data_IF_582166435206
#
_entry.id   IF_582166435206
#
_cell.length_a   1.000
_cell.length_b   1.000
_cell.length_c   1.000
_cell.angle_alpha   90.00
_cell.angle_beta   90.00
_cell.angle_gamma   90.00
#
_symmetry.space_group_name_H-M   'P 1'
#
loop_
_entity.id
_entity.type
_entity.pdbx_description
1 polymer ?
#
# COMPACT_ATOMS: atom_id res chain seq x y z
N UNK A 1 20.36 14.16 3.75
CA UNK A 1 21.05 13.83 4.83
C UNK A 1 22.26 13.32 5.48
N UNK A 2 22.94 13.93 6.44
CA UNK A 2 23.95 12.85 7.08
C UNK A 2 23.23 11.26 7.11
N UNK A 3 24.05 10.36 6.58
CA UNK A 3 23.94 8.51 6.67
C UNK A 3 24.20 8.30 8.49
N UNK A 4 24.84 8.74 8.96
CA UNK A 4 25.09 8.72 10.34
C UNK A 4 23.96 9.24 11.36
N UNK A 5 23.45 10.11 11.03
CA UNK A 5 22.84 10.82 11.36
C UNK A 5 20.97 9.73 10.89
N UNK A 6 20.86 9.49 9.98
CA UNK A 6 20.08 8.43 9.41
C UNK A 6 19.87 6.96 10.81
N UNK A 7 21.04 6.40 10.62
CA UNK A 7 21.65 5.32 11.22
C UNK A 7 21.04 5.51 12.47
N UNK A 8 21.88 6.38 13.34
CA UNK A 8 21.19 6.80 14.72
C UNK A 8 19.28 6.60 14.90
N UNK A 9 18.68 7.89 14.54
CA UNK A 9 17.48 7.82 14.16
C UNK A 9 16.81 6.05 14.23
N UNK A 10 17.59 5.64 12.39
CA UNK A 10 16.85 4.20 12.98
C UNK A 10 17.24 3.16 13.71
N UNK A 11 18.22 3.27 14.66
CA UNK A 11 18.52 3.11 15.76
C UNK A 11 17.64 3.47 17.49
N UNK A 12 16.68 4.28 16.81
CA UNK A 12 16.05 4.87 17.87
C UNK A 12 16.77 5.84 18.86
N UNK A 13 18.40 6.36 18.82
CA UNK A 13 18.67 6.85 19.79
C UNK A 13 18.01 7.63 20.11
N UNK A 14 18.07 8.36 21.18
CA UNK A 14 17.48 9.63 21.47
C UNK A 14 18.92 10.71 21.73
N UNK A 15 18.40 11.90 21.68
CA UNK A 15 19.53 12.99 21.87
C UNK A 15 20.64 13.14 22.94
N UNK A 16 20.08 12.31 24.08
CA UNK A 16 21.17 12.02 25.42
C UNK A 16 22.11 10.97 24.95
N UNK A 17 21.63 10.19 24.02
CA UNK A 17 22.50 8.79 24.19
C UNK A 17 23.28 9.10 22.84
N UNK A 18 23.47 10.01 22.01
CA UNK A 18 23.49 10.60 20.69
C UNK A 18 25.49 10.79 20.58
N UNK A 19 26.21 10.27 20.25
CA UNK A 19 27.45 10.62 19.73
C UNK A 19 27.88 11.92 19.73
N UNK A 20 29.05 12.34 20.35
CA UNK A 20 29.91 13.42 20.18
C UNK A 20 29.62 14.64 18.95
N UNK A 21 30.10 13.71 17.75
CA UNK A 21 30.72 14.20 16.46
C UNK A 21 29.05 14.34 15.84
N UNK A 22 28.09 13.38 16.11
CA UNK A 22 26.63 13.79 15.75
C UNK A 22 26.57 14.98 16.23
N UNK A 23 26.37 15.22 17.64
CA UNK A 23 25.47 16.28 18.42
C UNK A 23 26.27 17.74 17.79
N UNK A 24 27.32 17.83 17.67
CA UNK A 24 28.15 18.81 16.92
C UNK A 24 27.69 19.22 15.87
N UNK A 25 27.20 18.37 14.70
CA UNK A 25 26.63 19.13 13.59
C UNK A 25 25.52 18.89 13.56
N UNK A 26 24.39 19.20 14.67
CA UNK A 26 23.49 19.84 15.20
C UNK A 26 23.49 21.20 15.83
N UNK A 27 25.26 21.48 15.78
CA UNK A 27 25.48 23.00 17.16
C UNK A 27 25.05 22.64 17.93
N UNK A 28 25.11 21.72 18.70
CA UNK A 28 24.35 20.72 19.74
C UNK A 28 23.33 21.30 20.26
N UNK A 29 22.26 21.65 19.14
CA UNK A 29 20.94 21.89 19.33
C UNK A 29 20.15 20.75 19.32
N UNK A 30 19.72 20.29 20.27
CA UNK A 30 18.58 19.00 20.57
C UNK A 30 17.47 19.64 19.73
N UNK A 31 16.88 20.65 19.54
CA UNK A 31 15.62 20.88 18.72
C UNK A 31 15.77 20.70 16.96
N UNK A 32 17.03 20.11 16.44
CA UNK A 32 17.19 20.35 14.98
C UNK A 32 17.61 18.89 14.82
N UNK A 33 18.03 18.16 15.52
CA UNK A 33 17.63 16.65 15.90
C UNK A 33 16.50 15.86 15.75
N UNK A 34 15.32 16.76 16.23
CA UNK A 34 14.14 16.83 16.61
C UNK A 34 13.30 17.00 15.18
N UNK A 35 13.69 17.90 14.75
CA UNK A 35 13.11 18.48 13.07
C UNK A 35 13.82 17.21 12.20
N UNK A 36 14.74 16.71 12.05
CA UNK A 36 15.20 15.36 11.59
C UNK A 36 15.29 14.31 11.76
N UNK A 37 14.66 13.69 13.12
CA UNK A 37 13.74 12.57 13.55
C UNK A 37 12.40 12.33 12.53
N UNK A 38 11.41 13.61 12.58
CA UNK A 38 10.17 13.70 12.16
C UNK A 38 10.12 14.20 10.45
N UNK A 39 11.03 14.45 9.90
CA UNK A 39 11.43 14.90 8.70
C UNK A 39 11.64 12.92 8.13
N UNK A 40 12.85 12.82 8.90
CA UNK A 40 13.09 10.97 8.29
C UNK A 40 11.96 10.37 8.88
N UNK A 41 11.17 10.37 9.52
CA UNK A 41 9.99 9.09 9.97
C UNK A 41 9.21 9.57 8.52
N UNK A 42 8.38 10.50 8.69
CA UNK A 42 7.61 10.75 7.67
C UNK A 42 7.84 10.16 6.00
N UNK A 43 9.35 10.69 5.92
CA UNK A 43 9.90 10.18 4.21
C UNK A 43 10.21 8.80 4.39
N UNK A 44 10.26 7.96 5.69
CA UNK A 44 10.55 6.44 5.29
C UNK A 44 9.00 5.70 6.01
N UNK A 45 8.15 6.29 6.12
CA UNK A 45 7.12 6.03 6.63
C UNK A 45 6.70 5.23 7.80
N UNK A 46 7.74 5.85 8.82
CA UNK A 46 7.68 5.07 10.33
C UNK A 46 6.62 5.03 11.09
N UNK A 47 6.17 3.59 11.52
CA UNK A 47 5.12 4.11 12.78
C UNK A 47 5.49 4.78 13.78
N UNK A 48 4.34 5.53 14.32
CA UNK A 48 4.67 6.68 15.30
C UNK A 48 5.17 6.20 16.47
N UNK A 49 4.21 4.88 17.22
CA UNK A 49 5.04 4.07 17.75
C UNK A 49 5.91 3.38 17.99
N UNK A 50 6.63 2.93 18.50
CA UNK A 50 8.20 2.55 18.55
C UNK A 50 9.00 3.07 18.17
N UNK A 51 8.81 4.23 17.62
CA UNK A 51 10.10 5.11 17.14
C UNK A 51 10.45 6.27 17.85
N UNK A 52 11.56 7.09 17.73
CA UNK A 52 11.69 8.50 17.87
C UNK A 52 10.46 9.54 18.07
N UNK A 53 9.90 9.60 17.03
CA UNK A 53 9.14 10.62 16.43
C UNK A 53 7.70 10.98 17.72
N UNK A 54 7.66 10.04 18.09
CA UNK A 54 6.49 10.10 19.81
C UNK A 54 7.74 10.69 20.54
N UNK A 55 8.47 10.74 21.17
CA UNK A 55 9.45 11.48 22.27
C UNK A 55 8.94 12.77 21.51
N UNK A 56 9.15 13.08 20.26
CA UNK A 56 9.09 14.37 19.66
C UNK A 56 8.17 14.94 19.72
N UNK A 57 6.93 14.08 18.90
CA UNK A 57 5.25 14.62 19.36
C UNK A 57 5.09 14.16 19.93
N UNK A 58 4.39 14.74 20.79
CA UNK A 58 3.57 14.16 22.05
C UNK A 58 2.10 13.51 21.85
N UNK A 59 1.89 12.36 22.91
CA UNK A 59 0.97 11.44 22.09
C UNK A 59 -0.22 12.24 21.48
N UNK A 60 -0.66 13.03 21.95
CA UNK A 60 -1.99 13.88 21.37
C UNK A 60 -1.67 14.28 19.89
N UNK A 61 -0.41 13.78 19.05
CA UNK A 61 0.23 14.36 17.64
C UNK A 61 0.08 13.38 16.89
N UNK A 62 -0.03 11.82 17.55
CA UNK A 62 -0.09 11.16 16.43
C UNK A 62 -1.03 11.10 15.46
N UNK A 63 -2.29 11.20 15.38
CA UNK A 63 -2.94 11.27 14.21
C UNK A 63 -2.69 12.30 13.32
N UNK A 64 -1.95 13.58 13.75
CA UNK A 64 -1.25 15.10 12.89
C UNK A 64 -0.22 14.16 12.17
N UNK A 65 0.81 13.54 12.95
CA UNK A 65 1.82 13.05 12.12
C UNK A 65 1.52 12.22 10.97
N UNK A 66 0.08 11.02 11.40
CA UNK A 66 0.33 10.25 10.19
C UNK A 66 -0.72 10.92 9.20
N UNK A 67 -1.77 11.89 9.15
CA UNK A 67 -1.96 13.20 8.52
C UNK A 67 -0.70 13.82 7.57
N UNK A 68 0.26 14.20 8.02
CA UNK A 68 1.44 14.86 7.79
C UNK A 68 2.09 14.40 6.90
N UNK A 69 2.19 12.36 6.99
CA UNK A 69 2.77 11.79 6.50
C UNK A 69 1.98 10.99 5.28
N UNK A 70 0.65 11.14 5.16
CA UNK A 70 -0.06 11.22 4.06
C UNK A 70 0.23 12.05 3.32
N UNK A 71 -0.48 13.47 3.59
CA UNK A 71 0.25 14.79 2.77
C UNK A 71 1.62 14.38 2.26
N UNK A 72 2.46 14.42 2.72
CA UNK A 72 4.02 14.01 2.24
C UNK A 72 3.85 13.10 1.13
N UNK A 73 3.47 11.86 2.10
CA UNK A 73 3.34 10.87 0.46
C UNK A 73 2.47 10.94 -0.69
N UNK A 74 1.84 11.79 -0.70
CA UNK A 74 0.43 12.25 -2.25
C UNK A 74 1.14 13.23 -2.49
N UNK A 75 1.99 14.12 -2.19
CA UNK A 75 2.38 15.40 -2.63
C UNK A 75 4.18 14.91 -3.52
N UNK A 76 4.63 13.67 -3.10
CA UNK A 76 5.83 13.29 -3.58
C UNK A 76 5.47 11.54 -4.80
N UNK A 77 4.12 11.16 -4.30
CA UNK A 77 3.08 10.07 -5.59
C UNK A 77 4.05 8.98 -5.04
N UNK A 78 4.13 9.31 -3.42
CA UNK A 78 4.53 7.60 -2.98
C UNK A 78 3.31 7.21 -2.77
N UNK A 79 3.98 5.68 -2.78
CA UNK A 79 3.09 4.56 -3.15
C UNK A 79 2.20 4.59 -1.09
N UNK A 80 0.90 4.16 -1.33
CA UNK A 80 0.61 4.11 -0.02
C UNK A 80 1.21 3.30 0.87
N UNK A 81 1.06 3.33 2.32
CA UNK A 81 1.79 3.08 3.40
C UNK A 81 1.08 2.04 3.85
N UNK A 82 0.61 0.80 2.88
CA UNK A 82 -0.04 -0.69 3.54
C UNK A 82 -0.17 -1.43 4.71
N UNK A 83 1.74 -0.97 5.44
CA UNK A 83 2.22 -1.56 6.84
C UNK A 83 1.04 -0.59 8.25
N UNK A 84 0.96 0.24 7.64
CA UNK A 84 -0.09 1.49 8.71
C UNK A 84 -1.49 1.42 8.57
N UNK A 85 -1.33 0.54 7.45
CA UNK A 85 -3.41 0.16 7.01
C UNK A 85 -4.35 0.66 8.60
N UNK A 86 -3.57 -0.46 9.76
CA UNK A 86 -4.32 -0.31 10.96
C UNK A 86 -4.75 1.26 11.46
N UNK A 87 -3.57 1.74 11.37
CA UNK A 87 -3.66 3.45 12.25
C UNK A 87 -4.34 4.51 11.16
N UNK A 88 -4.19 4.06 9.71
CA UNK A 88 -4.29 4.93 8.74
C UNK A 88 -6.09 4.84 8.61
N UNK A 89 -6.33 3.75 7.94
CA UNK A 89 -7.93 3.25 8.23
C UNK A 89 -8.87 3.51 9.46
N UNK A 90 -8.41 2.54 10.75
CA UNK A 90 -9.00 2.98 11.79
C UNK A 90 -9.14 4.50 12.52
N UNK A 91 -7.96 4.99 12.22
CA UNK A 91 -7.29 6.32 12.71
C UNK A 91 -8.08 7.50 12.11
N UNK A 92 -7.78 7.27 10.32
CA UNK A 92 -7.99 8.85 9.76
C UNK A 92 -9.48 8.17 9.40
N UNK A 93 -9.59 6.90 9.10
CA UNK A 93 -10.52 6.73 7.67
C UNK A 93 -10.09 7.22 6.40
N UNK A 94 -9.09 6.86 6.21
CA UNK A 94 -8.71 6.63 4.87
C UNK A 94 -8.23 5.59 4.23
N UNK A 95 -9.20 5.52 3.12
CA UNK A 95 -8.80 3.97 2.76
C UNK A 95 -7.94 4.00 1.66
N UNK A 96 -6.68 2.87 0.87
CA UNK A 96 -6.13 2.97 -0.35
C UNK A 96 -6.69 3.23 -1.74
N UNK A 97 -7.85 3.34 -2.11
CA UNK A 97 -8.94 3.70 -3.06
C UNK A 97 -9.04 5.13 -2.74
N UNK A 98 -8.87 6.10 -1.28
CA UNK A 98 -9.54 7.32 -1.51
C UNK A 98 -7.81 8.12 -2.04
N UNK A 99 -6.66 7.50 -1.14
CA UNK A 99 -5.33 7.84 -1.50
C UNK A 99 -5.14 8.07 -2.87
N UNK A 100 -5.35 6.71 -3.69
CA UNK A 100 -4.77 6.60 -5.02
C UNK A 100 -5.68 7.60 -5.92
N UNK A 101 -7.45 7.57 -5.90
CA UNK A 101 -8.03 8.95 -6.07
C UNK A 101 -7.44 10.03 -5.88
N UNK A 102 -7.15 10.43 -4.66
CA UNK A 102 -6.42 11.91 -4.00
C UNK A 102 -5.27 12.37 -5.40
N UNK A 103 -3.88 11.48 -5.54
CA UNK A 103 -3.11 11.39 -6.28
C UNK A 103 -3.62 11.41 -8.25
N UNK A 104 -4.21 10.71 -8.24
CA UNK A 104 -4.93 10.51 -9.58
C UNK A 104 -5.64 12.19 -9.84
N UNK A 105 -6.43 12.64 -8.96
CA UNK A 105 -7.03 13.76 -9.16
C UNK A 105 -5.67 14.62 -9.15
N UNK A 106 -4.88 14.92 -8.11
CA UNK A 106 -3.97 15.29 -8.26
C UNK A 106 -2.73 16.16 -9.01
N UNK A 107 -2.93 14.60 -10.13
CA UNK A 107 -1.55 14.75 -11.49
C UNK A 107 -2.66 15.18 -12.47
N UNK A 108 -3.91 15.12 -12.41
CA UNK A 108 -4.59 15.48 -13.74
C UNK A 108 -4.98 16.80 -13.48
N UNK A 109 -5.80 17.30 -12.40
CA UNK A 109 -5.87 18.67 -12.19
C UNK A 109 -4.39 19.52 -12.46
N UNK A 110 -3.10 19.10 -12.65
CA UNK A 110 -2.08 20.10 -12.93
C UNK A 110 -1.32 19.35 -13.85
N UNK A 111 -2.44 18.98 -14.94
CA UNK A 111 -1.61 18.64 -16.08
C UNK A 111 -0.67 17.68 -16.38
N UNK A 112 -0.04 17.43 -15.29
CA UNK A 112 0.92 16.18 -15.39
C UNK A 112 0.68 14.98 -16.10
N UNK A 113 1.79 13.97 -16.69
CA UNK A 113 1.53 13.04 -17.68
C UNK A 113 1.80 11.87 -16.31
N UNK A 114 0.83 10.74 -16.64
CA UNK A 114 0.69 10.06 -16.32
C UNK A 114 2.19 8.97 -15.34
N UNK A 115 2.89 8.99 -16.24
CA UNK A 115 4.76 8.55 -16.32
C UNK A 115 5.23 9.24 -15.37
N UNK A 116 4.58 10.42 -15.02
CA UNK A 116 5.74 10.64 -13.53
C UNK A 116 4.92 10.26 -12.43
N UNK A 117 4.21 8.98 -12.30
CA UNK A 117 4.06 8.32 -11.10
C UNK A 117 5.05 6.95 -10.97
N UNK A 118 5.45 6.81 -10.18
CA UNK A 118 6.42 5.37 -9.38
C UNK A 118 5.35 4.36 -9.62
N UNK A 119 6.29 3.65 -10.55
CA UNK A 119 6.11 2.27 -10.79
C UNK A 119 4.43 1.73 -9.71
N UNK A 120 5.22 1.24 -8.76
CA UNK A 120 4.28 0.82 -7.69
C UNK A 120 3.18 1.29 -7.44
N UNK A 121 3.16 2.60 -7.15
CA UNK A 121 1.79 3.74 -7.46
C UNK A 121 1.31 3.76 -8.57
N UNK A 122 1.95 3.56 -9.73
CA UNK A 122 0.91 3.38 -10.95
C UNK A 122 0.18 1.84 -10.95
N UNK A 123 1.22 0.81 -10.14
CA UNK A 123 0.40 -0.68 -10.06
C UNK A 123 -1.05 -0.27 -9.14
N UNK A 124 -1.02 0.68 -7.67
CA UNK A 124 -1.65 0.79 -7.06
C UNK A 124 -2.70 1.59 -7.49
N UNK A 125 -2.60 2.48 -8.35
CA UNK A 125 -3.94 3.05 -8.95
C UNK A 125 -4.65 2.13 -9.92
N UNK A 126 -3.88 1.22 -10.89
CA UNK A 126 -4.47 0.21 -11.74
C UNK A 126 -4.97 -0.66 -10.96
N UNK A 127 -4.47 -1.19 -9.78
CA UNK A 127 -5.24 -2.15 -9.29
C UNK A 127 -6.59 -1.81 -8.22
N UNK A 128 -6.66 -0.57 -7.53
CA UNK A 128 -8.09 0.24 -7.07
C UNK A 128 -8.98 1.16 -7.83
N UNK A 129 -8.46 1.37 -9.02
CA UNK A 129 -9.28 2.55 -9.80
C UNK A 129 -9.29 1.45 -11.06
N UNK A 130 -8.60 0.86 -11.54
CA UNK A 130 -9.10 0.51 -13.27
C UNK A 130 -8.58 1.27 -14.03
N UNK A 131 -7.45 2.34 -13.89
CA UNK A 131 -7.15 2.98 -14.52
C UNK A 131 -5.68 3.16 -14.91
N UNK A 132 -5.33 2.83 -15.53
CA UNK A 132 -3.71 2.86 -16.31
C UNK A 132 -3.58 4.19 -16.77
N UNK A 133 -2.17 4.04 -17.71
CA UNK A 133 -1.96 5.42 -18.34
C UNK A 133 -2.90 5.57 -19.87
N UNK A 134 -3.23 4.69 -20.72
CA UNK A 134 -4.55 4.68 -21.89
C UNK A 134 -5.66 5.27 -21.42
N UNK A 135 -6.04 4.82 -20.22
CA UNK A 135 -7.04 4.97 -19.60
C UNK A 135 -7.29 6.63 -18.98
N UNK A 136 -6.40 6.96 -17.91
CA UNK A 136 -5.49 8.71 -18.02
C UNK A 136 -5.61 9.62 -18.94
N UNK A 137 -5.11 8.71 -20.18
CA UNK A 137 -4.91 9.87 -21.20
C UNK A 137 -6.68 9.95 -21.96
N UNK A 138 -7.23 8.67 -21.93
CA UNK A 138 -8.30 9.53 -22.40
C UNK A 138 -8.68 10.18 -21.60
N UNK A 139 -9.13 9.77 -20.00
CA UNK A 139 -9.83 11.03 -19.15
C UNK A 139 -9.29 12.32 -19.24
N UNK A 140 -7.73 12.70 -18.91
CA UNK A 140 -7.35 13.74 -19.70
C UNK A 140 -7.71 14.64 -21.29
N UNK A 141 -8.66 13.90 -21.95
CA UNK A 141 -8.80 14.43 -23.12
C UNK A 141 -10.44 14.32 -22.91
N UNK A 142 -10.80 13.76 -22.46
CA UNK A 142 -12.43 14.28 -21.81
C UNK A 142 -12.62 15.70 -20.92
N UNK A 143 -11.71 15.87 -20.31
CA UNK A 143 -11.21 16.70 -19.36
C UNK A 143 -11.12 17.94 -20.11
N UNK A 144 -10.35 17.98 -21.27
CA UNK A 144 -9.67 19.08 -22.17
C UNK A 144 -11.25 19.45 -23.42
N UNK A 145 -11.60 18.22 -23.91
CA UNK A 145 -12.92 18.69 -25.14
C UNK A 145 -14.30 18.99 -24.27
N UNK A 146 -14.26 18.96 -23.35
CA UNK A 146 -15.34 19.65 -22.69
C UNK A 146 -15.29 21.59 -22.15
N UNK A 147 -14.76 22.03 -23.93
CA UNK A 147 -14.64 23.82 -23.69
C UNK A 147 -15.31 23.58 -24.70
N UNK A 148 -16.14 23.55 -25.56
CA UNK A 148 -17.18 23.76 -26.30
C UNK A 148 -18.53 24.05 -26.42
N UNK A 149 -19.01 23.57 -25.33
CA UNK A 149 -20.58 23.76 -25.32
C UNK A 149 -20.31 23.38 -23.73
N UNK A 150 -20.15 24.47 -22.96
CA UNK A 150 -20.60 24.82 -21.58
C UNK A 150 -19.71 23.60 -20.33
N UNK A 151 -18.75 24.05 -20.13
CA UNK A 151 -18.39 23.36 -18.34
C UNK A 151 -17.00 22.61 -18.66
N UNK A 152 -15.95 22.52 -18.41
CA UNK A 152 -14.98 21.72 -18.42
C UNK A 152 -15.42 20.43 -16.95
N UNK A 153 -15.51 19.49 -17.42
CA UNK A 153 -16.07 18.18 -16.47
C UNK A 153 -15.00 18.75 -15.34
N UNK A 154 -15.78 18.34 -13.72
CA UNK A 154 -14.46 18.21 -12.74
C UNK A 154 -13.71 16.78 -12.70
N UNK A 155 -12.66 17.25 -12.29
CA UNK A 155 -11.73 15.87 -12.22
C UNK A 155 -12.35 14.66 -11.81
N UNK A 156 -13.24 15.27 -10.39
CA UNK A 156 -13.54 14.19 -9.13
C UNK A 156 -14.35 13.42 -10.14
N UNK A 157 -15.28 14.17 -11.11
CA UNK A 157 -16.83 13.55 -11.59
C UNK A 157 -16.01 12.86 -12.64
N UNK A 158 -14.64 12.41 -13.09
CA UNK A 158 -14.56 11.28 -14.07
C UNK A 158 -13.71 10.43 -13.35
N UNK A 159 -13.02 9.94 -11.98
CA UNK A 159 -12.43 9.72 -11.30
C UNK A 159 -13.57 8.53 -10.62
N UNK A 160 -13.51 6.85 -10.31
CA UNK A 160 -14.65 5.98 -10.03
C UNK A 160 -14.79 6.17 -8.65
N UNK A 161 -15.77 6.22 -8.13
CA UNK A 161 -16.88 6.50 -6.99
C UNK A 161 -16.14 5.37 -5.97
N UNK A 162 -15.72 4.16 -6.32
CA UNK A 162 -15.71 2.87 -5.69
C UNK A 162 -14.48 2.12 -6.47
N UNK A 163 -13.83 1.23 -5.65
CA UNK A 163 -12.40 0.82 -5.95
C UNK A 163 -13.08 -0.52 -7.27
N UNK A 164 -12.36 -0.97 -7.74
CA UNK A 164 -12.71 -2.19 -8.60
C UNK A 164 -12.79 -3.42 -7.91
N UNK A 165 -12.89 -4.61 -8.71
CA UNK A 165 -12.65 -5.62 -7.86
C UNK A 165 -11.24 -6.33 -7.80
N UNK A 166 -10.96 -6.38 -6.89
CA UNK A 166 -9.54 -6.61 -6.56
C UNK A 166 -9.56 -8.22 -6.95
N UNK A 167 -8.32 -8.80 -6.99
CA UNK A 167 -7.57 -10.38 -7.27
C UNK A 167 -7.80 -10.21 -5.36
N UNK A 168 -8.52 -10.80 -4.63
CA UNK A 168 -8.40 -11.07 -2.71
C UNK A 168 -8.12 -12.24 -3.02
N UNK A 169 -7.02 -12.89 -2.08
CA UNK A 169 -6.83 -13.96 -2.19
C UNK A 169 -7.54 -14.64 -0.53
N UNK A 170 -7.73 -16.14 -0.44
CA UNK A 170 -8.32 -16.46 0.64
C UNK A 170 -7.72 -16.17 2.25
N UNK A 171 -6.09 -16.19 1.98
CA UNK A 171 -5.19 -16.39 2.91
C UNK A 171 -5.24 -15.15 3.91
N UNK A 172 -5.46 -13.98 3.10
CA UNK A 172 -5.63 -12.84 3.44
C UNK A 172 -6.72 -12.37 4.84
N UNK A 173 -5.79 -11.51 5.54
CA UNK A 173 -6.40 -11.07 6.88
C UNK A 173 -7.76 -9.84 6.30
N UNK A 174 -8.87 -9.90 7.10
CA UNK A 174 -9.39 -8.76 7.14
C UNK A 174 -9.90 -8.13 8.65
N UNK A 175 -9.85 -7.15 8.39
CA UNK A 175 -10.17 -6.03 9.40
C UNK A 175 -10.92 -5.12 9.73
N UNK A 176 -11.80 -4.73 10.36
CA UNK A 176 -12.52 -3.59 10.38
C UNK A 176 -11.93 -2.12 10.27
N UNK A 177 -12.13 -0.95 9.30
CA UNK A 177 -11.72 -0.04 9.55
C UNK A 177 -13.07 0.87 10.24
N UNK A 178 -12.68 2.28 10.05
CA UNK A 178 -13.42 3.23 11.19
C UNK A 178 -14.99 3.34 10.57
N UNK A 179 -15.92 2.55 11.12
CA UNK A 179 -17.37 2.30 11.19
C UNK A 179 -18.02 3.42 11.86
N UNK A 180 -19.16 3.99 11.38
CA UNK A 180 -20.19 4.65 12.00
C UNK A 180 -21.43 4.33 11.79
N UNK A 181 -22.87 4.92 12.53
CA UNK A 181 -23.54 4.79 12.58
C UNK A 181 -24.14 5.17 11.02
N UNK A 182 -24.03 6.06 10.25
CA UNK A 182 -24.04 6.48 8.71
C UNK A 182 -23.91 5.29 8.17
N UNK A 183 -22.87 4.45 8.33
CA UNK A 183 -22.20 3.39 6.87
C UNK A 183 -23.32 2.08 7.41
N UNK A 184 -23.57 1.86 8.83
CA UNK A 184 -24.53 0.42 9.43
C UNK A 184 -26.01 1.07 8.57
N UNK A 185 -26.75 2.22 8.17
CA UNK A 185 -27.51 1.87 7.38
C UNK A 185 -27.93 2.00 6.19
N UNK A 186 -26.58 1.63 5.19
CA UNK A 186 -26.15 1.06 4.11
C UNK A 186 -25.60 -0.06 3.64
N UNK A 187 -25.38 -0.98 4.84
CA UNK A 187 -25.14 -2.19 4.58
C UNK A 187 -26.43 -3.22 4.72
N UNK A 188 -26.45 -4.50 4.12
CA UNK A 188 -27.34 -5.36 3.88
C UNK A 188 -26.90 -6.53 5.08
N UNK A 189 -28.16 -7.07 4.87
CA UNK A 189 -27.96 -7.95 6.59
C UNK A 189 -26.54 -8.85 6.40
N UNK A 190 -26.16 -9.42 5.35
CA UNK A 190 -24.80 -10.40 4.54
C UNK A 190 -23.73 -9.52 5.39
N UNK A 191 -23.69 -8.34 4.50
CA UNK A 191 -22.82 -7.73 5.08
C UNK A 191 -22.57 -7.10 6.23
N UNK A 192 -23.25 -6.99 7.26
CA UNK A 192 -23.91 -6.63 8.75
C UNK A 192 -22.70 -7.73 9.19
N UNK A 193 -23.53 -9.07 8.87
CA UNK A 193 -22.66 -10.37 9.76
C UNK A 193 -21.28 -10.41 9.76
N UNK A 194 -20.97 -10.37 8.43
CA UNK A 194 -19.33 -10.18 8.20
C UNK A 194 -19.01 -9.37 9.08
N UNK A 195 -19.00 -7.97 9.02
CA UNK A 195 -18.78 -6.45 9.92
C UNK A 195 -19.10 -6.94 11.36
N UNK A 196 -20.04 -7.21 11.74
CA UNK A 196 -20.40 -7.79 13.53
C UNK A 196 -19.37 -9.12 13.86
N UNK A 197 -19.28 -10.25 12.70
CA UNK A 197 -18.32 -11.13 13.09
C UNK A 197 -16.60 -11.01 13.61
N UNK A 198 -16.69 -9.91 12.64
CA UNK A 198 -14.80 -9.14 12.76
C UNK A 198 -15.07 -8.35 13.86
N UNK A 199 -16.10 -7.44 14.41
CA UNK A 199 -15.89 -6.76 15.45
C UNK A 199 -16.01 -7.85 16.58
N UNK A 200 -16.57 -8.34 16.88
CA UNK A 200 -16.80 -9.55 17.98
C UNK A 200 -15.96 -10.63 18.38
N UNK A 201 -15.35 -11.46 16.96
CA UNK A 201 -14.13 -12.16 16.83
C UNK A 201 -12.69 -11.59 16.67
N UNK A 202 -12.66 -9.90 16.38
CA UNK A 202 -11.83 -9.93 15.72
C UNK A 202 -10.67 -10.08 14.34
N UNK A 203 -9.63 -10.45 14.03
CA UNK A 203 -9.66 -9.83 12.53
C UNK A 203 -9.64 -11.43 12.07
N UNK A 204 -10.58 -11.39 10.71
CA UNK A 204 -10.82 -12.94 10.25
C UNK A 204 -9.89 -13.47 8.92
N UNK A 205 -9.98 -14.20 8.54
CA UNK A 205 -8.92 -14.99 7.29
C UNK A 205 -10.46 -14.93 6.46
N UNK A 206 -10.37 -14.16 4.94
CA UNK A 206 -10.47 -14.04 3.68
C UNK A 206 -11.24 -15.22 3.28
N UNK A 207 -10.79 -16.32 3.30
CA UNK A 207 -11.58 -17.65 3.10
C UNK A 207 -12.69 -18.36 3.72
N UNK A 208 -12.54 -17.71 4.96
CA UNK A 208 -13.68 -18.35 5.71
C UNK A 208 -14.90 -17.32 6.05
N UNK A 209 -15.00 -16.34 5.18
CA UNK A 209 -16.23 -15.54 4.80
C UNK A 209 -16.66 -15.52 3.18
N UNK A 210 -17.85 -15.58 2.59
CA UNK A 210 -18.27 -14.91 1.61
C UNK A 210 -18.30 -14.07 0.95
N UNK A 211 -17.29 -14.61 -0.15
CA UNK A 211 -16.03 -13.54 -1.25
C UNK A 211 -16.59 -12.55 -1.87
N UNK A 212 -18.07 -12.54 -2.08
CA UNK A 212 -19.07 -11.52 -2.88
C UNK A 212 -19.31 -10.80 -1.85
N UNK A 213 -19.64 -10.91 -0.56
CA UNK A 213 -20.07 -9.93 -0.22
C UNK A 213 -19.09 -9.39 0.82
N UNK A 214 -17.90 -9.85 0.64
CA UNK A 214 -16.22 -9.12 1.34
C UNK A 214 -16.09 -8.34 0.67
N UNK A 215 -16.28 -8.62 -0.98
CA UNK A 215 -15.62 -7.70 -2.04
C UNK A 215 -16.61 -6.77 -1.72
N UNK A 216 -18.01 -6.33 -1.17
CA UNK A 216 -18.95 -5.56 -1.53
C UNK A 216 -18.56 -4.56 -0.21
N UNK A 217 -18.34 -5.08 1.11
CA UNK A 217 -17.80 -4.56 2.23
C UNK A 217 -16.91 -3.56 1.88
N UNK A 218 -15.74 -4.61 1.15
CA UNK A 218 -14.82 -3.84 0.62
C UNK A 218 -14.91 -2.31 0.16
N UNK A 219 -15.32 -2.69 -0.93
CA UNK A 219 -15.81 -1.70 -1.57
C UNK A 219 -16.61 -0.30 -1.38
N UNK A 220 -17.62 -0.85 0.27
CA UNK A 220 -17.55 0.38 0.84
C UNK A 220 -16.64 1.01 1.74
N UNK A 221 -15.58 0.64 2.08
CA UNK A 221 -14.58 0.85 2.64
C UNK A 221 -14.84 0.48 3.96
N UNK A 222 -15.36 -0.12 4.36
CA UNK A 222 -15.83 -0.61 5.55
C UNK A 222 -14.47 -1.57 6.89
N UNK A 223 -14.12 -2.43 5.29
CA UNK A 223 -12.83 -2.80 6.11
C UNK A 223 -11.59 -2.84 5.06
N UNK A 224 -10.28 -3.55 5.45
CA UNK A 224 -8.92 -2.96 5.21
C UNK A 224 -8.33 -4.60 4.98
N UNK A 225 -7.48 -4.74 4.55
CA UNK A 225 -6.83 -6.30 3.72
C UNK A 225 -5.35 -6.07 4.43
N UNK A 226 -4.96 -6.99 5.21
CA UNK A 226 -3.40 -7.37 5.69
C UNK A 226 -2.93 -8.43 4.99
N UNK A 227 -1.80 -8.74 4.71
CA UNK A 227 -1.30 -9.69 4.07
C UNK A 227 0.01 -10.09 4.88
N UNK A 228 -0.66 -11.62 5.94
CA UNK A 228 0.75 -11.47 7.08
C UNK A 228 2.15 -12.67 6.21
N UNK A 229 2.61 -12.34 6.43
CA UNK A 229 3.80 -12.48 5.60
C UNK A 229 5.08 -13.15 7.03
N UNK A 230 5.47 -14.36 6.98
CA UNK A 230 5.65 -15.00 8.19
C UNK A 230 7.70 -15.08 7.27
N UNK A 231 8.59 -15.40 8.29
CA UNK A 231 9.85 -15.42 7.60
C UNK A 231 10.14 -16.91 7.16
N UNK A 232 9.42 -17.83 7.82
CA UNK A 232 9.48 -19.05 6.24
C UNK A 232 8.66 -18.99 5.21
N UNK A 233 7.88 -17.93 4.74
CA UNK A 233 7.41 -18.30 3.79
C UNK A 233 8.20 -17.57 2.35
N UNK A 234 7.88 -18.70 1.42
CA UNK A 234 8.29 -18.61 -0.09
C UNK A 234 7.58 -17.88 -1.01
N UNK A 235 7.89 -16.89 -1.46
CA UNK A 235 7.23 -16.24 -2.67
C UNK A 235 7.64 -16.62 -4.59
N UNK A 236 7.35 -16.52 -4.82
CA UNK A 236 7.44 -16.59 -6.14
C UNK A 236 7.16 -15.57 -7.26
N UNK A 237 7.90 -14.66 -7.56
CA UNK A 237 8.19 -13.71 -8.46
C UNK A 237 7.99 -13.87 -10.08
N UNK A 238 7.16 -13.91 -10.75
CA UNK A 238 7.09 -14.22 -12.24
C UNK A 238 7.61 -13.92 -12.85
N UNK A 239 8.28 -14.06 -14.19
CA UNK A 239 8.88 -13.23 -15.33
C UNK A 239 8.60 -11.91 -15.45
N UNK A 240 9.19 -11.06 -15.20
CA UNK A 240 8.41 -9.71 -15.76
C UNK A 240 8.73 -9.01 -16.83
N UNK A 241 9.13 -10.11 -18.23
CA UNK A 241 8.79 -9.95 -19.53
C UNK A 241 8.60 -8.31 -19.89
N UNK A 242 9.04 -7.28 -20.14
CA UNK A 242 8.76 -5.84 -20.36
C UNK A 242 8.43 -5.21 -19.76
N UNK A 243 8.82 -5.28 -17.81
CA UNK A 243 8.38 -4.31 -17.33
C UNK A 243 10.39 -3.61 -17.24
N UNK A 244 9.43 -2.33 -17.51
CA UNK A 244 10.29 -1.19 -17.49
C UNK A 244 10.48 -0.50 -16.24
N UNK A 245 11.81 -0.18 -15.29
CA UNK A 245 11.89 0.27 -14.03
C UNK A 245 11.78 1.95 -14.32
N UNK A 246 10.90 2.69 -13.72
CA UNK A 246 10.96 4.09 -13.93
C UNK A 246 12.35 4.60 -13.46
N UNK A 247 12.60 5.35 -13.55
CA UNK A 247 13.76 6.19 -12.91
C UNK A 247 13.67 6.69 -11.15
N UNK A 248 14.22 5.64 -11.00
CA UNK A 248 13.48 6.20 -9.12
C UNK A 248 13.93 7.46 -9.02
N UNK A 249 12.77 7.94 -7.99
CA UNK A 249 12.50 9.24 -7.79
C UNK A 249 13.05 9.39 -6.17
N UNK A 250 14.04 8.94 -5.58
CA UNK A 250 14.90 9.26 -4.44
C UNK A 250 13.80 8.55 -3.13
N UNK A 251 12.60 7.75 -3.30
CA UNK A 251 12.20 6.37 -2.54
C UNK A 251 13.12 5.70 -2.09
N UNK A 252 12.93 5.82 -0.72
CA UNK A 252 14.13 4.17 0.06
C UNK A 252 13.13 3.39 -0.13
N UNK A 253 11.82 2.87 -0.14
CA UNK A 253 10.97 1.75 0.04
C UNK A 253 10.38 1.45 -1.70
N UNK A 254 10.53 1.92 -2.66
CA UNK A 254 10.62 2.02 -3.60
C UNK A 254 12.18 1.32 -4.67
N UNK A 255 13.40 2.07 -4.04
CA UNK A 255 14.50 1.45 -3.85
C UNK A 255 14.65 -0.03 -3.51
N UNK A 256 14.13 -0.64 -2.59
CA UNK A 256 14.05 -1.45 -1.29
C UNK A 256 13.08 -2.97 -2.17
N UNK A 257 11.83 -2.45 -3.12
CA UNK A 257 11.08 -2.91 -4.14
C UNK A 257 12.24 -3.69 -4.91
N UNK A 258 12.67 -2.81 -5.72
CA UNK A 258 13.61 -3.25 -6.99
C UNK A 258 14.88 -4.52 -6.36
N UNK A 259 15.40 -3.76 -5.34
CA UNK A 259 16.68 -4.81 -4.80
C UNK A 259 15.61 -5.84 -4.39
N UNK A 260 15.04 -6.22 -3.72
CA UNK A 260 14.07 -7.74 -3.55
C UNK A 260 13.84 -8.25 -4.94
N UNK A 261 12.84 -7.49 -6.11
CA UNK A 261 12.60 -7.97 -6.89
C UNK A 261 14.16 -8.63 -8.04
N UNK A 262 15.18 -7.93 -7.70
CA UNK A 262 16.56 -9.10 -8.13
C UNK A 262 17.26 -9.59 -7.60
N UNK A 263 16.40 -9.89 -6.06
CA UNK A 263 17.14 -10.76 -5.15
C UNK A 263 16.86 -11.59 -5.22
N UNK A 264 15.24 -12.22 -5.28
CA UNK A 264 14.19 -13.02 -5.51
C UNK A 264 14.41 -14.59 -5.97
N UNK A 265 14.65 -15.48 -5.43
CA UNK A 265 14.18 -16.66 -5.80
C UNK A 265 13.28 -17.32 -5.32
N UNK A 266 12.61 -18.56 -5.91
CA UNK A 266 11.58 -19.34 -5.78
C UNK A 266 12.10 -20.52 -4.19
N UNK A 267 13.56 -20.90 -3.92
CA UNK A 267 14.03 -21.68 -2.78
C UNK A 267 13.93 -20.77 -1.56
N UNK A 268 14.95 -19.19 -2.07
CA UNK A 268 14.75 -18.58 -0.54
C UNK A 268 13.93 -18.57 0.50
N UNK A 269 13.68 -18.48 1.62
CA UNK A 269 12.58 -17.92 2.20
C UNK A 269 12.65 -16.31 2.45
N UNK A 270 12.00 -15.46 2.79
CA UNK A 270 11.55 -14.22 3.11
C UNK A 270 12.31 -13.79 4.36
N UNK A 271 12.79 -14.61 5.33
CA UNK A 271 14.10 -14.25 6.32
C UNK A 271 15.32 -14.53 5.90
N UNK A 272 15.41 -15.69 4.98
CA UNK A 272 16.92 -15.14 3.77
C UNK A 272 17.12 -14.25 3.21
N UNK A 273 16.09 -13.81 2.53
CA UNK A 273 16.25 -12.68 2.24
C UNK A 273 16.56 -11.37 2.80
N UNK A 274 15.77 -11.29 3.80
CA UNK A 274 16.35 -10.54 5.05
C UNK A 274 17.57 -10.42 5.15
N UNK A 275 18.20 -11.57 5.35
CA UNK A 275 19.77 -11.57 5.39
C UNK A 275 20.78 -11.30 4.38
N UNK A 276 19.94 -11.53 3.34
CA UNK A 276 21.36 -11.67 2.06
C UNK A 276 21.00 -9.80 1.45
N UNK A 277 19.97 -9.47 2.05
CA UNK A 277 19.57 -8.03 2.11
C UNK A 277 20.24 -6.85 2.99
N UNK A 278 20.63 -7.74 4.02
CA UNK A 278 21.17 -7.16 5.23
C UNK A 278 20.30 -6.01 5.90
N UNK A 279 19.16 -6.30 5.72
CA UNK A 279 17.65 -5.33 5.97
C UNK A 279 17.17 -6.12 7.14
N UNK A 280 16.55 -5.20 8.07
CA UNK A 280 15.60 -5.92 8.83
C UNK A 280 14.06 -6.86 8.28
N UNK A 281 13.98 -7.91 8.90
CA UNK A 281 13.06 -8.63 8.72
C UNK A 281 11.55 -8.17 8.12
N UNK A 282 11.47 -7.29 9.06
CA UNK A 282 10.13 -6.37 9.51
C UNK A 282 9.56 -5.67 7.70
N UNK A 283 11.07 -5.39 7.31
CA UNK A 283 10.87 -4.34 6.08
C UNK A 283 10.64 -5.10 5.29
N UNK A 284 11.65 -6.46 4.92
CA UNK A 284 11.19 -7.30 3.66
C UNK A 284 10.01 -8.24 3.84
N UNK A 285 9.67 -8.31 4.85
CA UNK A 285 8.12 -8.71 5.20
C UNK A 285 6.80 -7.94 4.60
N UNK A 286 7.04 -6.65 4.90
CA UNK A 286 6.11 -5.48 4.53
C UNK A 286 6.29 -5.46 2.75
N UNK A 287 7.50 -5.38 1.98
CA UNK A 287 7.52 -5.40 1.26
C UNK A 287 7.03 -6.49 0.01
N UNK A 288 7.28 -7.41 0.66
CA UNK A 288 6.90 -9.00 0.69
C UNK A 288 5.29 -9.01 0.52
N UNK A 289 4.89 -8.54 1.06
CA UNK A 289 3.32 -8.60 1.26
C UNK A 289 2.89 -7.53 0.13
N UNK A 290 3.53 -5.99 0.13
CA UNK A 290 2.88 -5.57 -0.78
C UNK A 290 2.64 -6.20 -2.43
N UNK A 291 4.37 -6.58 -2.64
CA UNK A 291 4.31 -7.51 -4.12
C UNK A 291 3.06 -8.44 -4.07
N UNK A 292 2.92 -9.18 -2.78
CA UNK A 292 1.79 -10.17 -3.52
C UNK A 292 0.45 -9.46 -3.48
N UNK A 293 0.05 -8.15 -2.76
CA UNK A 293 -1.21 -7.39 -2.43
C UNK A 293 -1.13 -6.72 -3.77
N UNK A 294 -0.14 -6.15 -4.98
CA UNK A 294 0.18 -5.65 -6.21
C UNK A 294 -0.15 -6.91 -7.29
N UNK A 295 0.28 -7.84 -6.73
CA UNK A 295 0.18 -8.85 -8.24
C UNK A 295 1.62 -9.02 -8.86
N UNK A 296 2.66 -9.00 -8.34
CA UNK A 296 4.08 -9.32 -8.66
C UNK A 296 4.97 -10.30 -8.15
N UNK A 297 4.10 -11.01 -7.11
CA UNK A 297 4.54 -12.20 -6.15
C UNK A 297 3.43 -13.18 -5.69
N UNK A 298 3.55 -14.25 -5.87
CA UNK A 298 2.73 -15.07 -5.07
C UNK A 298 3.51 -15.91 -4.09
N UNK A 299 2.45 -15.87 -2.94
CA UNK A 299 2.73 -16.86 -1.97
C UNK A 299 2.93 -18.15 -1.55
N UNK A 300 3.69 -18.80 -1.55
CA UNK A 300 3.59 -20.68 -2.10
C UNK A 300 2.58 -21.23 -0.68
N UNK A 301 1.65 -21.55 -1.41
CA UNK A 301 0.79 -22.43 -0.30
C UNK A 301 1.76 -24.05 -0.48
N UNK A 302 1.92 -24.26 1.08
CA UNK A 302 2.48 -25.32 0.96
C UNK A 302 1.40 -26.90 1.13
N UNK A 303 1.71 -27.57 -0.07
CA UNK A 303 1.21 -28.84 -0.38
C UNK A 303 -0.19 -29.95 0.76
N UNK A 304 0.56 -29.99 1.72
CA UNK A 304 0.21 -30.41 3.02
C UNK A 304 -1.41 -29.34 3.35
N UNK A 305 -1.29 -28.06 3.03
CA UNK A 305 -2.56 -27.18 3.21
C UNK A 305 -3.70 -27.45 2.22
N UNK A 306 -4.73 -28.66 2.49
CA UNK A 306 -5.78 -28.57 1.59
C UNK A 306 -6.90 -27.57 2.63
N UNK A 307 -6.58 -26.37 2.51
CA UNK A 307 -7.85 -25.48 3.28
C UNK A 307 -8.67 -25.22 3.06
N UNK A 308 -10.29 -26.12 3.68
CA UNK A 308 -11.55 -25.69 3.83
C UNK A 308 -11.80 -23.93 3.63
N UNK A 309 -12.07 -23.29 2.28
CA UNK A 309 -12.59 -22.41 2.21
C UNK A 309 -14.14 -22.40 2.27
N UNK A 310 -14.49 -21.07 2.42
CA UNK A 310 -16.20 -20.83 2.04
C UNK A 310 -16.45 -21.03 0.31
N UNK A 311 -17.65 -21.59 -0.02
CA UNK A 311 -17.47 -22.24 -1.07
C UNK A 311 -17.49 -21.37 -2.30
N UNK A 312 -17.79 -20.21 -1.98
CA UNK A 312 -17.90 -18.98 -2.94
C UNK A 312 -16.53 -18.60 -3.29
N UNK A 313 -15.52 -19.14 -2.75
CA UNK A 313 -13.85 -18.89 -3.48
C UNK A 313 -14.12 -20.15 -4.33
N UNK A 314 -14.59 -21.33 -5.08
CA UNK A 314 -14.16 -22.15 -5.66
C UNK A 314 -15.14 -21.51 -7.11
N UNK A 315 -15.71 -20.30 -7.48
CA UNK A 315 -16.30 -19.84 -8.44
C UNK A 315 -15.22 -19.50 -9.75
N UNK A 316 -15.76 -20.05 -10.90
CA UNK A 316 -14.78 -19.91 -12.80
C UNK A 316 -14.83 -18.64 -12.15
N UNK A 317 -15.58 -17.37 -11.68
CA UNK A 317 -15.62 -16.22 -12.02
C UNK A 317 -14.19 -15.35 -11.79
N UNK A 318 -13.10 -16.02 -11.24
CA UNK A 318 -12.14 -15.61 -10.92
C UNK A 318 -10.94 -16.26 -11.96
N UNK A 319 -11.40 -16.85 -12.68
CA UNK A 319 -10.62 -17.47 -13.94
C UNK A 319 -9.73 -16.18 -15.07
N UNK A 320 -10.46 -15.34 -14.52
CA UNK A 320 -10.09 -14.27 -15.80
C UNK A 320 -8.81 -13.18 -15.20
N UNK A 321 -8.77 -13.14 -13.57
CA UNK A 321 -8.09 -12.93 -12.87
C UNK A 321 -6.98 -12.89 -12.10
N UNK A 322 -7.19 -14.65 -11.65
CA UNK A 322 -6.03 -15.87 -11.22
C UNK A 322 -5.61 -16.64 -12.30
N UNK A 323 -4.39 -16.14 -12.85
CA UNK A 323 -4.02 -17.02 -14.30
C UNK A 323 -3.36 -18.12 -13.71
N UNK A 324 -3.71 -19.41 -14.49
CA UNK A 324 -2.80 -20.51 -14.50
C UNK A 324 -1.39 -20.20 -14.91
N UNK A 325 0.00 -21.41 -14.42
CA UNK A 325 0.50 -20.87 -14.06
C UNK A 325 1.45 -21.11 -16.23
N UNK A 326 0.94 -20.71 -16.85
CA UNK A 326 1.45 -21.06 -17.97
C UNK A 326 1.20 -19.66 -18.93
N UNK A 327 0.66 -18.86 -18.52
CA UNK A 327 0.44 -17.63 -19.23
C UNK A 327 0.64 -16.12 -18.70
N UNK A 328 0.89 -15.49 -19.25
CA UNK A 328 1.22 -13.94 -18.68
C UNK A 328 0.38 -13.80 -17.29
N UNK A 329 0.48 -13.01 -16.75
CA UNK A 329 0.08 -12.37 -15.45
C UNK A 329 -0.92 -11.00 -16.04
N UNK A 330 -2.17 -10.78 -16.48
CA UNK A 330 -2.60 -9.82 -16.98
C UNK A 330 -2.84 -8.43 -16.41
N UNK A 331 -2.50 -8.35 -15.37
CA UNK A 331 -1.73 -6.72 -14.38
C UNK A 331 -0.34 -6.40 -15.06
N UNK A 332 0.33 -7.89 -15.13
CA UNK A 332 1.89 -7.39 -15.55
C UNK A 332 1.84 -7.15 -17.07
N UNK A 333 1.19 -7.84 -18.04
CA UNK A 333 0.85 -7.36 -19.49
C UNK A 333 0.29 -6.08 -19.54
N UNK A 334 -0.67 -5.27 -18.33
CA UNK A 334 -1.32 -4.75 -18.60
C UNK A 334 -0.25 -3.38 -18.53
N UNK A 335 0.52 -3.54 -16.83
CA UNK A 335 1.66 -2.86 -16.78
C UNK A 335 2.62 -2.71 -17.46
N UNK A 336 3.05 -3.43 -18.31
CA UNK A 336 3.77 -3.25 -19.68
C UNK A 336 3.51 -2.52 -20.67
N UNK A 337 1.93 -2.69 -20.93
CA UNK A 337 1.37 -1.37 -21.91
C UNK A 337 1.01 -0.08 -21.08
N UNK A 338 0.85 -0.17 -19.69
CA UNK A 338 0.50 0.97 -19.01
C UNK A 338 2.14 1.71 -18.56
N UNK A 339 3.74 1.37 -19.18
CA UNK A 339 4.34 2.22 -18.49
C UNK A 339 5.24 2.10 -20.49
#
# INVERSE_FOLDING_TARGET
>A
MNIDVENCIRQNIPWSKLPPNIKQSFADVQKEYEKQIVSYSIKNQLRFRGNLVRQVKKDNGEPKYYEELLAYSQTNLLLYPYHLSDVIVRGLRVTPFQYYSSILKSIMEQERSYDSLPNFTAAGCLRLLGIGRNEYIDLMNQCRSGQKLFRRKNVKDLLPLQPVNIAMEPWWIVDVGYIVDADMKIVTQPEKEIIDKIIDNGPQKAGDLDCNVLLSVYKKGLVYLQLPIEDSDHIVVPPLEGFVMNRVSGDNFENLLYKIFVSTDEHTSVGELANVLRMDSQSVKNAVSLYCRLGFAKKKMQEAENPVWHSSWRSPVRARNSLSPSTEDPLILELNEAL
#
